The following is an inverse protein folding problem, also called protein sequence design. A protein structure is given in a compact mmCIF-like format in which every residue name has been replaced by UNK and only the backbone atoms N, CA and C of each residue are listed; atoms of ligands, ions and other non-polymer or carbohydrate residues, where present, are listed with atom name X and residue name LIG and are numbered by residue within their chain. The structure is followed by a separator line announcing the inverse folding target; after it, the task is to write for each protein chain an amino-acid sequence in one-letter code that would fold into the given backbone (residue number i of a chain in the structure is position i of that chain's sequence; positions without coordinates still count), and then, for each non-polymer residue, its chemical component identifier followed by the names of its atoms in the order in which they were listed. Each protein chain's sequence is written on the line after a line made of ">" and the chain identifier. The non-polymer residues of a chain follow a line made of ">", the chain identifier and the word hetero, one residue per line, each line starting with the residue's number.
data_IF_459858952841
#
_entry.id   IF_459858952841
#
_cell.length_a   1.000
_cell.length_b   1.000
_cell.length_c   1.000
_cell.angle_alpha   90.00
_cell.angle_beta   90.00
_cell.angle_gamma   90.00
#
_symmetry.space_group_name_H-M   'P 1'
#
loop_
_entity.id
_entity.type
_entity.pdbx_description
1 polymer ?
#
# COMPACT_ATOMS: atom_id res chain seq x y z
N UNK A 1 -31.96 28.85 28.19
CA UNK A 1 -31.38 27.38 28.76
C UNK A 1 -31.08 26.53 27.33
N UNK A 2 -30.26 26.48 26.88
CA UNK A 2 -30.03 25.92 25.61
C UNK A 2 -29.54 24.28 26.02
N UNK A 3 -29.85 23.35 25.83
CA UNK A 3 -29.62 22.05 25.92
C UNK A 3 -28.22 21.59 24.86
N UNK A 4 -26.97 21.70 25.46
CA UNK A 4 -25.61 21.02 24.98
C UNK A 4 -26.11 19.94 24.32
N UNK A 5 -26.29 19.88 22.93
CA UNK A 5 -26.15 18.64 22.20
C UNK A 5 -24.79 18.17 22.14
N UNK A 6 -23.78 17.36 23.27
CA UNK A 6 -23.00 16.47 23.38
C UNK A 6 -22.64 16.01 22.59
N UNK A 7 -21.86 16.36 21.36
CA UNK A 7 -21.78 15.74 19.98
C UNK A 7 -21.20 14.62 20.50
N UNK A 8 -21.79 12.92 20.03
CA UNK A 8 -21.66 12.09 20.19
C UNK A 8 -20.13 11.64 19.43
N UNK A 9 -19.54 11.31 20.08
CA UNK A 9 -17.95 10.75 19.78
C UNK A 9 -17.95 10.21 18.72
N UNK A 10 -17.24 10.43 18.43
CA UNK A 10 -16.95 9.79 16.81
C UNK A 10 -16.09 8.08 17.04
N UNK A 11 -17.08 7.46 16.36
CA UNK A 11 -16.92 6.09 16.73
C UNK A 11 -15.55 5.69 16.37
N UNK A 12 -14.05 5.98 16.76
CA UNK A 12 -13.15 6.08 16.57
C UNK A 12 -13.15 4.74 15.60
N UNK A 13 -12.59 4.92 14.47
CA UNK A 13 -12.51 3.26 13.38
C UNK A 13 -11.45 2.68 14.20
N UNK A 14 -11.62 1.36 13.73
CA UNK A 14 -10.60 0.20 14.45
C UNK A 14 -9.54 0.77 14.15
N UNK A 15 -8.40 0.99 14.70
CA UNK A 15 -7.08 1.46 14.37
C UNK A 15 -6.78 0.05 14.32
N UNK A 16 -5.68 -0.01 12.67
CA UNK A 16 -5.04 -1.49 12.12
C UNK A 16 -3.66 -0.88 11.81
N UNK A 17 -2.82 -1.29 12.22
CA UNK A 17 -1.37 -1.59 12.26
C UNK A 17 -0.94 -2.68 10.95
N UNK A 18 -0.53 -2.24 9.87
CA UNK A 18 -0.29 -3.49 8.97
C UNK A 18 1.68 -3.50 9.21
N UNK A 19 1.75 -4.93 8.80
CA UNK A 19 3.49 -5.38 9.28
C UNK A 19 4.05 -6.03 8.04
N UNK A 20 4.65 -5.69 6.92
CA UNK A 20 5.55 -6.46 6.17
C UNK A 20 6.61 -7.24 6.57
N UNK A 21 7.06 -8.07 6.44
CA UNK A 21 7.81 -9.33 6.61
C UNK A 21 8.80 -10.11 5.55
N UNK A 22 10.07 -9.81 5.98
CA UNK A 22 11.11 -10.51 5.53
C UNK A 22 11.23 -11.95 4.95
N UNK A 23 9.85 -12.73 5.06
CA UNK A 23 9.78 -14.06 4.55
C UNK A 23 8.18 -13.51 3.56
N UNK A 24 8.09 -12.51 2.81
CA UNK A 24 7.29 -12.58 1.70
C UNK A 24 5.73 -12.40 2.43
N UNK A 25 5.56 -12.30 4.03
CA UNK A 25 3.94 -12.36 4.28
C UNK A 25 4.03 -11.22 5.02
N UNK A 26 2.70 -10.23 5.21
CA UNK A 26 2.45 -9.77 6.01
C UNK A 26 1.33 -9.81 7.26
N UNK A 27 1.40 -9.45 8.18
CA UNK A 27 0.31 -9.30 8.97
C UNK A 27 -0.60 -8.01 9.50
N UNK A 28 -1.79 -7.95 9.99
CA UNK A 28 -2.42 -7.00 10.55
C UNK A 28 -2.75 -7.27 11.49
N UNK A 29 -2.55 -6.25 12.61
CA UNK A 29 -2.68 -5.95 14.21
C UNK A 29 -4.11 -5.34 14.20
N UNK A 30 -5.10 -5.27 15.14
CA UNK A 30 -5.85 -4.27 16.10
C UNK A 30 -5.11 -3.70 16.69
N UNK A 31 -5.05 -1.86 16.43
CA UNK A 31 -4.18 -1.80 17.63
C UNK A 31 -4.58 -1.56 19.46
N UNK A 32 -5.73 -2.11 18.70
CA UNK A 32 -6.80 -1.35 20.44
C UNK A 32 -6.71 -2.41 21.09
N UNK A 33 -6.57 -3.71 20.81
CA UNK A 33 -6.52 -4.80 21.30
C UNK A 33 -5.21 -5.45 20.61
N UNK A 34 -3.82 -4.97 20.82
CA UNK A 34 -2.76 -5.65 20.22
C UNK A 34 -2.74 -7.36 19.84
N UNK A 35 -3.37 -7.68 19.25
CA UNK A 35 -3.91 -8.90 18.29
C UNK A 35 -3.75 -9.26 17.46
N UNK A 36 -3.12 -10.53 16.86
CA UNK A 36 -3.11 -10.81 15.24
C UNK A 36 -4.30 -10.99 14.74
N UNK A 37 -4.37 -9.76 13.89
CA UNK A 37 -6.75 -10.04 13.03
C UNK A 37 -6.11 -10.96 12.34
N UNK A 38 -5.17 -10.93 11.12
CA UNK A 38 -5.08 -11.46 9.84
C UNK A 38 -3.20 -11.53 9.66
N UNK A 39 -2.97 -12.92 9.37
CA UNK A 39 -1.86 -13.45 8.87
C UNK A 39 -1.80 -13.92 7.08
N UNK A 40 -0.98 -12.91 6.28
CA UNK A 40 -0.88 -13.60 5.00
C UNK A 40 -0.31 -14.90 5.15
N UNK A 41 -0.90 -15.88 3.56
CA UNK A 41 -0.27 -17.01 3.89
C UNK A 41 0.46 -16.99 2.59
N UNK A 42 1.82 -18.23 1.99
CA UNK A 42 2.50 -18.28 0.77
C UNK A 42 1.22 -19.62 0.38
N UNK A 43 1.43 -19.58 -1.11
CA UNK A 43 1.00 -20.01 -1.61
C UNK A 43 1.81 -21.85 -1.63
N UNK A 44 0.89 -22.65 -1.49
CA UNK A 44 2.32 -24.32 -0.51
C UNK A 44 3.27 -24.48 -1.82
N UNK A 45 2.71 -24.08 -3.12
CA UNK A 45 3.89 -24.75 -3.94
C UNK A 45 5.17 -23.66 -4.17
N UNK A 46 5.16 -22.66 -3.08
CA UNK A 46 6.54 -21.93 -3.45
C UNK A 46 7.39 -22.63 -2.43
N UNK A 47 8.10 -23.88 -3.02
CA UNK A 47 9.53 -24.12 -2.56
C UNK A 47 10.85 -23.46 -2.48
N UNK A 48 10.72 -22.32 -3.39
CA UNK A 48 12.15 -21.01 -2.73
C UNK A 48 10.84 -20.17 -2.62
N UNK A 49 11.35 -19.52 -1.08
CA UNK A 49 11.27 -18.32 -0.52
C UNK A 49 10.64 -17.31 -1.01
N UNK A 50 10.12 -17.00 -0.44
CA UNK A 50 9.10 -15.46 -1.58
C UNK A 50 9.81 -14.18 -1.06
N UNK A 51 9.84 -13.40 -2.34
CA UNK A 51 10.69 -11.52 -2.09
C UNK A 51 10.72 -11.34 -0.66
N UNK A 52 11.39 -10.79 0.06
CA UNK A 52 10.89 -10.29 0.68
C UNK A 52 10.20 -8.99 0.79
N UNK A 53 9.26 -8.78 1.71
CA UNK A 53 8.72 -7.00 1.11
C UNK A 53 9.34 -6.23 2.21
N UNK A 54 9.49 -5.16 1.35
CA UNK A 54 10.17 -3.86 1.69
C UNK A 54 9.16 -2.94 2.12
N UNK A 55 8.03 -2.88 1.49
CA UNK A 55 7.10 -2.03 1.63
C UNK A 55 5.75 -2.18 1.74
N UNK A 56 5.04 -1.47 2.58
CA UNK A 56 3.66 -2.01 2.61
C UNK A 56 3.00 -0.46 3.32
N UNK A 57 1.33 -0.50 2.47
CA UNK A 57 0.94 0.77 2.54
C UNK A 57 -0.66 0.24 2.36
N UNK A 58 -1.27 1.42 3.05
CA UNK A 58 -2.94 1.11 2.80
C UNK A 58 -3.27 2.36 2.69
N UNK A 59 -4.97 2.49 1.91
CA UNK A 59 -5.60 3.73 2.04
C UNK A 59 -6.91 2.75 2.42
N UNK A 60 -7.37 3.35 3.74
CA UNK A 60 -8.85 2.99 4.53
C UNK A 60 -9.65 3.54 3.71
N UNK A 61 -9.72 4.60 2.84
CA UNK A 61 -11.19 5.05 1.91
C UNK A 61 -11.39 4.58 1.58
N UNK A 62 -10.53 3.79 0.33
CA UNK A 62 -10.93 2.84 -0.88
C UNK A 62 -10.55 1.23 -0.60
N UNK A 63 -10.60 0.82 0.30
CA UNK A 63 -9.97 0.12 1.49
C UNK A 63 -9.28 -1.17 0.62
N UNK A 64 -8.27 -0.54 0.20
CA UNK A 64 -6.98 -1.03 -0.51
C UNK A 64 -5.65 -1.51 0.75
N UNK A 65 -5.14 -2.16 0.34
CA UNK A 65 -3.81 -2.63 1.06
C UNK A 65 -3.07 -3.04 -0.44
N UNK A 66 -1.51 -2.30 -0.44
CA UNK A 66 -0.63 -2.49 -1.58
C UNK A 66 0.77 -3.14 -0.53
N UNK A 67 1.46 -4.48 -1.09
CA UNK A 67 3.04 -4.48 -0.51
C UNK A 67 3.74 -4.48 -1.73
N UNK A 68 4.57 -4.26 -1.31
CA UNK A 68 6.32 -4.30 -2.23
C UNK A 68 7.55 -4.99 -2.05
N UNK A 69 7.80 -5.74 -3.29
CA UNK A 69 8.67 -6.81 -2.73
C UNK A 69 10.29 -6.57 -3.06
N UNK A 70 11.29 -7.25 -2.59
CA UNK A 70 12.49 -6.97 -3.40
C UNK A 70 12.65 -7.16 -4.79
N UNK A 71 11.65 -8.46 -5.43
CA UNK A 71 12.03 -8.71 -6.53
C UNK A 71 10.72 -7.66 -7.72
N UNK A 72 10.31 -6.72 -7.06
CA UNK A 72 9.29 -5.67 -7.89
C UNK A 72 8.04 -6.08 -8.25
N UNK A 73 7.77 -6.99 -6.99
CA UNK A 73 6.37 -7.34 -7.36
C UNK A 73 5.76 -6.77 -6.28
N UNK A 74 4.66 -6.06 -7.03
CA UNK A 74 3.49 -5.18 -6.01
C UNK A 74 1.95 -6.16 -6.45
N UNK A 75 1.72 -6.42 -4.61
CA UNK A 75 0.64 -6.69 -4.84
C UNK A 75 -0.40 -5.56 -4.32
N UNK A 76 -1.76 -5.89 -4.68
CA UNK A 76 -2.77 -5.02 -4.34
C UNK A 76 -4.58 -5.71 -3.32
N UNK A 77 -4.50 -5.53 -2.28
CA UNK A 77 -5.26 -6.59 -1.59
C UNK A 77 -6.61 -5.58 -1.41
N UNK A 78 -8.00 -6.09 -1.43
CA UNK A 78 -9.02 -5.53 -0.40
C UNK A 78 -9.50 -5.50 0.55
N UNK A 79 -9.06 -5.02 1.58
CA UNK A 79 -9.39 -5.37 3.04
C UNK A 79 -10.76 -5.12 3.86
N UNK A 80 -11.64 -4.70 3.08
CA UNK A 80 -12.69 -4.90 3.26
C UNK A 80 -13.56 -6.34 3.98
N UNK A 81 -12.20 -7.34 3.78
CA UNK A 81 -12.95 -8.67 4.31
C UNK A 81 -11.85 -9.48 5.10
N UNK A 82 -11.48 -8.28 5.98
CA UNK A 82 -10.44 -8.43 7.31
C UNK A 82 -11.60 -8.81 8.00
N UNK A 83 -11.43 -10.17 9.05
CA UNK A 83 -12.40 -10.42 10.02
C UNK A 83 -12.60 -8.68 11.10
N UNK A 84 -13.76 -8.39 10.96
CA UNK A 84 -13.67 -7.34 12.29
C UNK A 84 -14.08 -7.89 13.64
N UNK A 85 -13.49 -8.99 13.79
CA UNK A 85 -13.63 -9.38 15.81
C UNK A 85 -13.57 -10.79 15.81
N UNK A 86 -14.34 -12.06 15.27
CA UNK A 86 -14.27 -13.36 16.39
C UNK A 86 -13.90 -14.19 14.59
N UNK A 87 -13.79 -14.14 13.37
CA UNK A 87 -14.38 -15.24 12.76
C UNK A 87 -12.73 -15.91 12.04
N UNK A 88 -12.48 -17.14 11.45
CA UNK A 88 -11.36 -17.52 11.39
C UNK A 88 -10.80 -17.25 10.16
N UNK A 89 -10.17 -16.41 9.50
CA UNK A 89 -9.20 -15.61 8.68
C UNK A 89 -9.64 -16.40 6.77
N UNK A 90 -11.06 -15.80 6.69
CA UNK A 90 -11.46 -15.93 5.27
C UNK A 90 -9.93 -15.29 4.19
N UNK A 91 -9.28 -15.90 3.88
CA UNK A 91 -8.28 -15.21 2.61
C UNK A 91 -8.37 -13.97 2.07
N UNK A 92 -7.94 -13.21 2.29
CA UNK A 92 -7.77 -11.81 1.52
C UNK A 92 -7.89 -11.98 0.14
N UNK A 93 -8.79 -10.91 -0.27
CA UNK A 93 -8.60 -10.96 -1.94
C UNK A 93 -7.79 -10.33 -2.59
N UNK A 94 -7.45 -10.68 -3.91
CA UNK A 94 -5.74 -10.06 -4.03
C UNK A 94 -6.96 -9.45 -5.42
N UNK A 95 -6.48 -7.78 -5.41
CA UNK A 95 -7.33 -7.10 -6.44
C UNK A 95 -6.31 -7.65 -7.62
N UNK A 96 -4.64 -7.47 -7.01
CA UNK A 96 -4.01 -7.03 -8.01
C UNK A 96 -2.88 -8.11 -7.95
N UNK A 97 -1.64 -8.20 -9.11
CA UNK A 97 -0.27 -8.77 -8.83
C UNK A 97 0.49 -8.17 -9.94
N UNK A 98 1.15 -7.42 -9.85
CA UNK A 98 1.89 -6.71 -11.12
C UNK A 98 3.52 -6.38 -11.01
N UNK A 99 4.53 -6.55 -11.63
CA UNK A 99 5.84 -6.49 -11.48
C UNK A 99 6.04 -5.73 -12.88
N UNK A 100 6.77 -4.08 -12.69
CA UNK A 100 6.90 -3.23 -14.01
C UNK A 100 8.66 -3.35 -14.40
N UNK A 101 9.67 -3.90 -13.18
CA UNK A 101 10.68 -3.97 -13.53
C UNK A 101 11.76 -5.57 -12.89
N UNK A 102 12.60 -5.63 -12.43
CA UNK A 102 13.00 -6.48 -11.81
C UNK A 102 13.43 -5.81 -10.51
N UNK A 103 13.55 -4.78 -9.83
CA UNK A 103 14.17 -4.17 -9.17
C UNK A 103 13.25 -3.60 -7.46
N UNK A 104 13.45 -3.74 -6.67
CA UNK A 104 13.34 -3.68 -5.86
C UNK A 104 11.89 -2.65 -5.77
N UNK A 105 11.00 -2.97 -4.98
CA UNK A 105 9.74 -1.90 -4.33
C UNK A 105 9.73 -1.28 -3.08
N UNK A 106 10.71 -0.23 -2.79
CA UNK A 106 11.24 0.30 -1.91
C UNK A 106 10.48 1.53 -1.16
N UNK A 107 9.49 2.04 -1.30
CA UNK A 107 8.64 2.55 -0.82
C UNK A 107 6.98 2.95 -1.68
N UNK A 108 5.88 2.46 -1.08
CA UNK A 108 4.54 2.68 -1.72
C UNK A 108 3.74 3.68 -0.84
N UNK A 109 2.92 4.68 -2.02
CA UNK A 109 1.86 5.67 -1.76
C UNK A 109 0.71 5.65 -2.06
N UNK A 110 -0.41 5.49 -1.49
CA UNK A 110 -1.45 6.10 -2.01
C UNK A 110 -1.91 7.46 -2.15
N UNK A 111 -2.43 7.92 -3.30
CA UNK A 111 -2.82 9.04 -3.88
C UNK A 111 -4.19 8.91 -3.43
N UNK A 112 -4.59 9.86 -2.57
CA UNK A 112 -6.15 9.97 -1.85
C UNK A 112 -6.97 10.47 -3.17
N UNK A 113 -8.09 9.78 -3.50
CA UNK A 113 -9.04 9.99 -4.15
C UNK A 113 -9.46 11.30 -4.27
N UNK A 114 -9.26 12.31 -5.52
CA UNK A 114 -9.79 13.76 -5.82
C UNK A 114 -11.40 13.25 -5.49
N UNK A 115 -12.24 12.08 -5.66
CA UNK A 115 -13.59 12.08 -5.93
C UNK A 115 -14.03 11.06 -4.63
N UNK A 116 -15.05 11.07 -4.22
CA UNK A 116 -15.27 9.48 -3.12
C UNK A 116 -15.93 8.76 -3.78
N UNK A 117 -16.07 8.54 -4.71
CA UNK A 117 -16.80 7.77 -5.68
C UNK A 117 -16.00 6.75 -6.64
N UNK A 118 -14.47 7.33 -6.40
CA UNK A 118 -13.49 6.34 -7.65
C UNK A 118 -12.93 5.25 -7.35
N UNK A 119 -13.48 3.79 -7.79
CA UNK A 119 -13.17 2.59 -8.32
C UNK A 119 -12.05 2.84 -8.37
N UNK A 120 -11.52 3.58 -8.89
CA UNK A 120 -9.58 3.52 -9.97
C UNK A 120 -8.78 4.24 -8.24
N UNK A 121 -8.00 3.34 -7.66
CA UNK A 121 -7.02 4.13 -6.77
C UNK A 121 -6.06 3.94 -7.24
N UNK A 122 -4.72 5.43 -6.94
CA UNK A 122 -3.37 5.50 -7.82
C UNK A 122 -2.56 5.55 -6.59
N UNK A 123 -1.86 4.29 -7.20
CA UNK A 123 -0.27 4.05 -6.07
C UNK A 123 0.79 4.58 -6.35
N UNK A 124 2.02 5.56 -5.82
CA UNK A 124 2.91 5.80 -6.30
C UNK A 124 3.71 4.86 -6.16
N UNK A 125 4.89 4.27 -6.70
CA UNK A 125 5.96 3.31 -6.65
C UNK A 125 7.17 4.07 -6.49
N UNK A 126 8.28 3.78 -5.85
CA UNK A 126 9.27 3.94 -5.52
C UNK A 126 10.21 3.07 -5.81
N UNK A 127 11.07 2.67 -6.65
CA UNK A 127 11.77 1.34 -6.90
C UNK A 127 13.61 1.76 -6.81
N UNK A 128 14.23 0.45 -6.76
CA UNK A 128 15.32 0.23 -6.55
C UNK A 128 16.63 0.98 -8.00
N UNK A 129 15.51 1.02 -8.83
CA UNK A 129 16.46 1.45 -10.41
C UNK A 129 16.45 3.02 -10.55
N UNK A 130 15.77 3.33 -9.28
CA UNK A 130 15.68 4.83 -9.75
C UNK A 130 14.36 5.49 -10.64
N UNK A 131 13.74 4.53 -10.91
CA UNK A 131 12.50 4.71 -11.91
C UNK A 131 11.00 5.09 -11.03
N UNK A 132 10.70 5.70 -10.76
CA UNK A 132 9.78 5.96 -9.69
C UNK A 132 8.77 5.74 -10.56
N UNK A 133 7.15 5.09 -10.66
CA UNK A 133 6.41 5.52 -11.47
C UNK A 133 4.71 5.75 -10.85
N UNK A 134 4.32 6.52 -11.47
CA UNK A 134 1.98 6.22 -11.33
C UNK A 134 1.71 5.07 -11.59
N UNK A 135 1.02 4.45 -10.82
CA UNK A 135 0.08 3.40 -11.96
C UNK A 135 -1.26 3.54 -11.14
N UNK A 136 -2.30 2.73 -11.77
CA UNK A 136 -4.25 2.83 -11.56
C UNK A 136 -4.49 1.74 -11.44
N UNK A 137 -4.78 1.24 -10.15
CA UNK A 137 -5.65 -0.42 -10.05
C UNK A 137 -7.51 -0.16 -10.38
N UNK A 138 -7.85 -0.32 -10.92
CA UNK A 138 -9.14 -0.98 -11.10
C UNK A 138 -9.61 -1.84 -10.67
N UNK A 139 -10.57 -2.04 -9.90
CA UNK A 139 -11.42 -3.53 -9.17
C UNK A 139 -11.29 -4.92 -10.46
N UNK A 140 -11.58 -4.06 -11.72
CA UNK A 140 -12.07 -4.93 -12.92
C UNK A 140 -10.57 -5.12 -13.65
N UNK A 141 -9.85 -4.05 -13.55
CA UNK A 141 -8.67 -4.06 -14.56
C UNK A 141 -7.51 -4.51 -14.74
N UNK A 142 -6.49 -4.99 -15.14
CA UNK A 142 -4.70 -4.79 -15.41
C UNK A 142 -4.40 -3.94 -14.93
N UNK A 143 -3.65 -3.41 -13.86
CA UNK A 143 -2.66 -1.95 -13.57
C UNK A 143 -2.75 -1.56 -14.72
N UNK A 144 -2.35 -0.23 -14.82
CA UNK A 144 -2.08 0.39 -15.97
C UNK A 144 -1.15 1.84 -15.43
N UNK A 145 -0.24 1.78 -15.89
CA UNK A 145 0.89 2.62 -15.43
C UNK A 145 0.51 4.35 -16.47
N UNK A 146 0.09 4.97 -15.30
CA UNK A 146 -0.19 6.40 -15.62
C UNK A 146 1.09 7.55 -15.89
N UNK A 147 2.21 7.44 -15.21
CA UNK A 147 3.13 8.20 -15.24
C UNK A 147 4.58 7.70 -14.66
N UNK A 148 5.42 8.12 -15.52
CA UNK A 148 6.64 8.11 -14.93
C UNK A 148 7.68 9.20 -15.08
N UNK A 149 8.34 9.36 -13.57
CA UNK A 149 9.04 10.30 -12.85
C UNK A 149 10.48 10.23 -13.36
N UNK A 150 11.53 11.73 -13.26
CA UNK A 150 12.27 11.43 -14.39
C UNK A 150 13.09 11.11 -13.02
N UNK A 151 14.17 10.46 -14.01
CA UNK A 151 15.04 9.11 -12.82
C UNK A 151 15.60 9.79 -12.02
N UNK A 152 16.75 9.31 -10.99
CA UNK A 152 17.36 9.59 -9.73
C UNK A 152 19.00 9.11 -10.52
N UNK A 153 19.22 9.39 -12.03
CA UNK A 153 20.46 8.59 -12.39
C UNK A 153 20.62 7.15 -12.17
N UNK A 154 19.64 6.67 -12.60
CA UNK A 154 19.86 5.11 -12.18
C UNK A 154 20.44 4.07 -10.36
N UNK A 155 20.00 5.71 -9.21
CA UNK A 155 20.46 5.65 -8.35
C UNK A 155 18.77 5.09 -7.63
N UNK A 156 18.34 4.13 -6.59
CA UNK A 156 17.49 4.01 -6.01
C UNK A 156 16.90 5.04 -5.50
N UNK A 157 15.28 5.17 -5.33
CA UNK A 157 14.29 5.89 -4.98
C UNK A 157 14.00 5.13 -3.83
N UNK A 158 14.45 5.79 -2.54
CA UNK A 158 14.07 5.63 -1.37
C UNK A 158 12.35 5.50 -0.69
N UNK A 159 12.12 6.85 -1.25
CA UNK A 159 10.61 6.93 -0.55
C UNK A 159 9.90 7.97 -1.70
N UNK A 160 8.89 7.69 -1.34
CA UNK A 160 8.05 8.58 -2.22
C UNK A 160 6.81 9.03 -1.40
N UNK A 161 6.40 10.26 -1.64
CA UNK A 161 5.07 10.90 -1.07
C UNK A 161 4.46 12.05 -2.25
N UNK A 162 2.85 11.93 -1.61
CA UNK A 162 2.02 13.29 -2.12
C UNK A 162 1.55 13.69 -1.39
N UNK A 163 2.04 14.93 -1.49
CA UNK A 163 1.36 16.11 -1.04
C UNK A 163 0.14 16.41 -1.23
N UNK A 164 -1.10 17.28 -0.70
CA UNK A 164 -2.11 17.59 -0.29
C UNK A 164 -2.29 19.06 -2.02
N UNK A 165 -1.23 19.43 -2.03
CA UNK A 165 -1.14 19.77 -3.18
C UNK A 165 -1.11 19.91 -5.05
N UNK A 166 -1.42 18.23 -4.58
CA UNK A 166 -0.72 17.56 -6.06
C UNK A 166 0.47 16.86 -6.44
N UNK A 167 1.62 17.49 -5.35
CA UNK A 167 2.93 17.29 -5.54
C UNK A 167 3.30 15.88 -5.54
N UNK A 168 4.21 15.08 -6.12
CA UNK A 168 4.93 14.10 -6.09
C UNK A 168 6.28 14.51 -5.36
N UNK A 169 6.91 14.00 -4.48
CA UNK A 169 8.35 13.78 -3.90
C UNK A 169 8.85 12.70 -3.42
N UNK A 170 10.02 12.72 -4.23
CA UNK A 170 10.86 11.35 -4.19
C UNK A 170 11.86 11.45 -3.37
N UNK A 171 12.89 10.79 -2.88
CA UNK A 171 14.08 10.80 -2.44
C UNK A 171 14.74 9.72 -2.62
N UNK A 172 15.96 9.74 -3.14
CA UNK A 172 16.68 8.51 -3.40
C UNK A 172 18.58 8.74 -2.44
N UNK A 173 18.89 7.51 -2.98
CA UNK A 173 20.51 6.84 -2.47
C UNK A 173 21.67 8.09 -2.75
N UNK A 174 21.12 9.36 -3.59
CA UNK A 174 22.12 10.55 -4.38
C UNK A 174 22.04 11.18 -3.33
N UNK A 175 21.06 11.37 -1.80
CA UNK A 175 20.66 12.76 -1.07
C UNK A 175 20.35 13.41 -1.58
N UNK A 176 19.43 13.55 -2.96
CA UNK A 176 18.46 14.17 -3.17
C UNK A 176 17.17 14.00 -3.01
N UNK A 177 16.27 15.20 -2.73
CA UNK A 177 14.89 15.22 -2.85
C UNK A 177 14.33 16.20 -4.18
N UNK A 178 13.41 15.47 -5.05
CA UNK A 178 12.92 16.00 -6.03
C UNK A 178 11.39 16.16 -6.19
N UNK A 179 10.75 17.46 -6.57
CA UNK A 179 9.58 17.53 -6.39
C UNK A 179 8.98 17.18 -7.94
N UNK A 180 8.24 16.96 -8.22
CA UNK A 180 7.29 16.70 -9.72
C UNK A 180 5.95 17.26 -9.48
#
# INVERSE_FOLDING_TARGET
>A
MAVDQDSAASEAGASVIYTALQNGTFNVFDARAPRLVYASTLPASARKGFPSLLSIASDPLSHSLATGSAAGIVNVYDTRQLPSSSESPSSLSTLSSFKQSDSSIDDLFFIPPTEPASNNSKLLVATGDGFPFQVSISAEGKPTTVEEYAAHADEGVRSIRFSSRGDVWTAGDDGLARKY
#
